data_IF_339453368306
#
_entry.id   IF_339453368306
#
_cell.length_a   1.000
_cell.length_b   1.000
_cell.length_c   1.000
_cell.angle_alpha   90.00
_cell.angle_beta   90.00
_cell.angle_gamma   90.00
#
_symmetry.space_group_name_H-M   'P 1'
#
loop_
_entity.id
_entity.type
_entity.pdbx_description
1 polymer ?
#
# COMPACT_ATOMS: atom_id res chain seq x y z
N UNK A 1 15.04 34.49 -45.29
CA UNK A 1 14.49 33.73 -46.72
C UNK A 1 13.64 32.53 -45.59
N UNK A 2 12.64 32.77 -45.03
CA UNK A 2 11.58 31.88 -46.00
C UNK A 2 11.31 30.63 -46.04
N UNK A 3 10.71 29.89 -45.09
CA UNK A 3 8.92 29.70 -44.84
C UNK A 3 8.24 29.89 -43.78
N UNK A 4 7.45 30.48 -43.67
CA UNK A 4 6.26 30.86 -41.98
C UNK A 4 5.01 30.38 -42.89
N UNK A 5 4.32 28.94 -42.52
CA UNK A 5 3.18 28.96 -43.03
C UNK A 5 1.94 28.60 -42.10
N UNK A 6 1.40 30.03 -41.34
CA UNK A 6 -0.06 30.06 -41.30
C UNK A 6 -1.02 29.36 -41.84
N UNK A 7 -1.69 28.13 -41.24
CA UNK A 7 -3.30 27.89 -41.30
C UNK A 7 -4.10 28.20 -40.74
N UNK A 8 -4.76 29.20 -40.77
CA UNK A 8 -5.78 29.78 -39.53
C UNK A 8 -7.24 28.90 -39.68
N UNK A 9 -7.77 29.00 -38.41
CA UNK A 9 -9.52 28.67 -38.43
C UNK A 9 -10.11 27.68 -39.29
N UNK A 10 -11.02 26.84 -37.87
CA UNK A 10 -12.31 26.64 -38.34
C UNK A 10 -12.70 26.33 -36.82
N UNK A 11 -13.55 27.09 -36.53
CA UNK A 11 -14.40 26.41 -35.33
C UNK A 11 -15.67 26.14 -35.78
N UNK A 12 -16.50 25.01 -35.44
CA UNK A 12 -18.09 25.31 -35.62
C UNK A 12 -18.48 25.29 -33.92
N UNK A 13 -19.14 26.49 -34.27
CA UNK A 13 -20.45 26.90 -32.86
C UNK A 13 -21.64 25.51 -32.94
N UNK A 14 -21.83 24.89 -32.19
CA UNK A 14 -22.74 24.65 -31.97
C UNK A 14 -23.68 24.70 -30.95
N UNK A 15 -25.17 25.58 -31.61
CA UNK A 15 -26.21 26.36 -30.68
C UNK A 15 -27.33 25.62 -29.90
N UNK A 16 -27.58 26.52 -29.35
CA UNK A 16 -28.51 26.04 -27.95
C UNK A 16 -30.41 25.15 -29.10
N UNK A 17 -30.61 24.08 -28.02
CA UNK A 17 -32.28 23.71 -28.00
C UNK A 17 -32.27 23.48 -26.58
N UNK A 18 -33.13 24.46 -26.31
CA UNK A 18 -33.91 24.62 -24.34
C UNK A 18 -35.13 23.79 -25.25
N UNK A 19 -35.60 22.93 -24.08
CA UNK A 19 -36.57 22.35 -23.69
C UNK A 19 -37.00 22.35 -22.48
N UNK A 20 -37.75 23.04 -21.62
CA UNK A 20 -37.69 23.21 -20.14
C UNK A 20 -39.12 22.32 -19.95
N UNK A 21 -39.37 21.02 -19.18
CA UNK A 21 -40.97 20.96 -18.19
C UNK A 21 -40.59 19.98 -17.19
N UNK A 22 -40.72 19.76 -16.08
CA UNK A 22 -41.23 21.01 -14.94
C UNK A 22 -40.82 20.27 -13.74
N UNK A 23 -41.60 20.48 -12.74
CA UNK A 23 -41.90 20.71 -11.18
C UNK A 23 -41.47 19.06 -10.07
N UNK A 24 -41.38 19.75 -9.29
CA UNK A 24 -41.71 19.29 -7.95
C UNK A 24 -40.40 19.63 -6.90
N UNK A 25 -41.11 20.50 -5.76
CA UNK A 25 -41.04 21.09 -4.82
C UNK A 25 -40.89 20.58 -3.52
N UNK A 26 -40.00 19.73 -2.72
CA UNK A 26 -40.04 19.59 -1.74
C UNK A 26 -39.28 19.80 -0.57
N UNK A 27 -40.09 21.24 0.45
CA UNK A 27 -39.28 22.05 1.38
C UNK A 27 -38.81 21.07 2.74
N UNK A 28 -37.87 21.16 2.88
CA UNK A 28 -36.72 20.22 3.91
C UNK A 28 -36.77 21.34 4.85
N UNK A 29 -37.66 21.17 6.59
CA UNK A 29 -37.43 22.47 7.28
C UNK A 29 -36.24 22.27 8.32
N UNK A 30 -35.42 23.51 8.23
CA UNK A 30 -34.67 23.14 9.17
C UNK A 30 -35.00 23.01 10.47
N UNK A 31 -34.68 21.89 11.42
CA UNK A 31 -34.92 21.99 13.02
C UNK A 31 -33.85 22.00 13.39
N UNK A 32 -33.32 22.84 14.32
CA UNK A 32 -32.42 23.14 15.23
C UNK A 32 -32.51 22.20 16.63
N UNK A 33 -31.62 21.55 17.28
CA UNK A 33 -31.11 20.94 18.28
C UNK A 33 -31.40 21.84 19.17
N UNK A 34 -31.65 20.67 20.33
CA UNK A 34 -31.54 21.27 22.18
C UNK A 34 -33.12 19.82 22.69
N UNK A 35 -32.53 20.13 24.07
CA UNK A 35 -31.21 19.48 24.97
C UNK A 35 -31.51 18.75 25.59
N UNK A 36 -30.70 17.65 26.51
CA UNK A 36 -31.09 16.83 27.67
C UNK A 36 -32.06 16.06 27.91
N UNK A 37 -31.76 14.76 27.89
CA UNK A 37 -32.41 14.07 29.10
C UNK A 37 -30.91 12.99 29.66
N UNK A 38 -32.00 13.12 31.62
CA UNK A 38 -30.59 12.47 32.27
C UNK A 38 -30.71 10.60 32.23
N UNK A 39 -30.08 10.29 32.02
CA UNK A 39 -30.34 8.61 32.64
C UNK A 39 -29.27 8.51 33.49
N UNK A 40 -30.13 8.03 34.98
CA UNK A 40 -29.67 7.81 36.05
C UNK A 40 -29.08 6.32 36.37
N UNK A 41 -27.93 6.45 37.22
CA UNK A 41 -27.55 5.10 38.24
C UNK A 41 -28.60 4.18 38.48
N UNK A 42 -28.62 2.84 38.38
CA UNK A 42 -29.31 1.87 39.24
C UNK A 42 -28.56 0.57 39.24
N UNK A 43 -27.92 0.55 40.39
CA UNK A 43 -27.27 -1.00 40.64
C UNK A 43 -28.25 -2.01 41.01
N UNK A 44 -28.36 -2.94 39.98
CA UNK A 44 -29.50 -4.25 40.47
C UNK A 44 -28.00 -5.77 40.13
N UNK A 45 -28.23 -6.07 41.17
CA UNK A 45 -27.22 -7.56 41.06
C UNK A 45 -28.22 -8.78 41.37
N UNK A 46 -28.43 -8.72 39.93
CA UNK A 46 -29.41 -9.92 39.56
C UNK A 46 -29.46 -11.66 39.46
N UNK A 47 -29.69 -12.71 39.93
CA UNK A 47 -29.62 -13.75 40.45
C UNK A 47 -28.83 -14.52 39.20
N UNK A 48 -27.70 -15.14 39.77
CA UNK A 48 -27.35 -16.11 38.58
C UNK A 48 -28.07 -17.44 38.45
N UNK A 49 -28.97 -17.47 37.28
CA UNK A 49 -29.80 -18.57 36.72
C UNK A 49 -28.74 -19.39 36.15
N UNK A 50 -28.62 -21.22 37.18
CA UNK A 50 -28.32 -21.97 37.19
C UNK A 50 -28.68 -22.77 35.25
N UNK A 51 -27.67 -22.88 34.14
CA UNK A 51 -27.94 -22.81 32.94
C UNK A 51 -28.11 -24.69 33.23
N UNK A 52 -29.03 -25.42 32.58
CA UNK A 52 -28.92 -26.86 32.73
C UNK A 52 -27.53 -27.35 31.71
N UNK A 53 -27.20 -28.42 32.31
CA UNK A 53 -26.22 -29.11 31.77
C UNK A 53 -26.65 -29.25 30.31
N UNK A 54 -25.54 -29.73 29.09
CA UNK A 54 -26.25 -30.43 27.81
C UNK A 54 -26.28 -31.65 27.98
N UNK A 55 -27.35 -32.15 27.87
CA UNK A 55 -27.67 -33.75 27.30
C UNK A 55 -26.98 -34.46 26.65
N UNK A 56 -26.34 -35.20 27.06
CA UNK A 56 -24.48 -35.87 26.28
C UNK A 56 -25.34 -37.21 25.53
N UNK A 57 -26.33 -36.86 24.74
CA UNK A 57 -26.82 -37.74 23.44
C UNK A 57 -25.83 -39.14 23.85
N UNK A 58 -26.38 -40.38 22.86
CA UNK A 58 -25.48 -41.57 23.42
C UNK A 58 -24.45 -41.82 22.35
N UNK A 59 -22.92 -41.98 23.45
CA UNK A 59 -21.72 -42.44 22.62
C UNK A 59 -21.96 -43.02 21.16
N UNK A 60 -21.21 -42.08 20.10
CA UNK A 60 -20.75 -43.18 18.90
C UNK A 60 -19.77 -44.21 18.74
N UNK A 61 -19.87 -44.95 18.44
CA UNK A 61 -18.91 -45.95 18.60
C UNK A 61 -17.88 -45.72 17.73
N UNK A 62 -17.16 -46.31 18.03
CA UNK A 62 -15.60 -45.63 17.57
C UNK A 62 -15.70 -45.97 16.27
N UNK A 63 -15.22 -45.11 15.07
CA UNK A 63 -15.00 -45.19 14.34
C UNK A 63 -13.67 -45.75 13.97
N UNK A 64 -13.61 -47.05 13.56
CA UNK A 64 -12.15 -47.74 13.29
C UNK A 64 -12.11 -46.88 12.02
N UNK A 65 -11.16 -45.79 11.63
CA UNK A 65 -10.61 -45.33 10.70
C UNK A 65 -9.51 -46.54 10.03
N UNK A 66 -9.66 -47.05 8.59
CA UNK A 66 -8.73 -48.04 8.15
C UNK A 66 -7.66 -47.61 7.93
N UNK A 67 -6.49 -48.22 8.79
CA UNK A 67 -5.39 -47.69 9.15
C UNK A 67 -4.84 -48.33 7.73
N UNK A 68 -5.30 -48.03 6.69
CA UNK A 68 -4.44 -48.14 5.47
C UNK A 68 -4.14 -47.55 4.33
N UNK A 69 -4.11 -46.22 4.77
CA UNK A 69 -2.96 -45.03 3.66
C UNK A 69 -1.41 -45.55 3.67
N UNK A 70 -1.56 -46.49 2.97
CA UNK A 70 -0.18 -46.22 2.73
C UNK A 70 0.82 -45.60 1.97
N UNK A 71 1.80 -44.48 3.15
CA UNK A 71 2.66 -44.16 2.98
C UNK A 71 3.82 -44.44 1.47
N UNK A 72 2.98 -44.24 0.48
CA UNK A 72 3.95 -44.67 -0.66
C UNK A 72 4.48 -43.00 -0.86
N UNK A 73 5.39 -42.53 -0.72
CA UNK A 73 6.04 -41.61 -1.12
C UNK A 73 7.65 -42.19 -0.59
N UNK A 74 8.03 -42.85 -1.12
CA UNK A 74 9.61 -43.09 -1.26
C UNK A 74 10.48 -42.07 -1.14
N UNK A 75 11.06 -41.09 -1.06
CA UNK A 75 11.96 -40.11 -1.18
C UNK A 75 12.99 -40.26 0.25
N UNK A 76 13.91 -40.17 0.97
CA UNK A 76 15.00 -39.71 1.92
C UNK A 76 13.86 -38.98 2.51
N UNK A 77 13.69 -39.40 3.63
CA UNK A 77 12.66 -37.99 4.41
C UNK A 77 14.20 -37.02 4.96
N UNK A 78 13.61 -35.93 3.93
CA UNK A 78 14.88 -34.53 4.41
C UNK A 78 14.36 -34.24 5.40
N UNK A 79 14.88 -33.76 6.77
CA UNK A 79 14.31 -33.43 8.15
C UNK A 79 14.17 -31.69 7.77
N UNK A 80 13.53 -31.01 8.60
CA UNK A 80 12.89 -29.85 7.65
C UNK A 80 14.22 -28.62 8.76
N UNK A 81 14.72 -27.92 7.60
CA UNK A 81 15.69 -27.47 7.62
C UNK A 81 17.43 -27.63 7.22
N UNK A 82 17.25 -29.02 6.48
CA UNK A 82 18.19 -29.51 5.14
C UNK A 82 18.04 -29.32 3.66
N UNK A 83 17.46 -28.49 3.70
CA UNK A 83 17.41 -27.52 2.22
C UNK A 83 16.16 -28.35 1.63
N UNK A 84 15.15 -28.78 2.68
CA UNK A 84 13.89 -29.45 1.84
C UNK A 84 12.98 -28.61 0.58
N UNK A 85 12.13 -29.23 0.10
CA UNK A 85 11.51 -28.37 -0.74
C UNK A 85 10.30 -27.18 0.60
N UNK A 86 9.95 -25.99 0.32
CA UNK A 86 9.73 -25.41 1.31
C UNK A 86 10.69 -24.81 2.19
N UNK A 87 11.81 -25.35 2.73
CA UNK A 87 12.73 -24.86 3.56
C UNK A 87 13.28 -23.71 3.29
N UNK A 88 13.32 -22.16 4.44
CA UNK A 88 13.81 -21.14 3.87
C UNK A 88 15.42 -21.22 3.21
N UNK A 89 15.87 -20.73 2.34
CA UNK A 89 17.16 -20.24 1.90
C UNK A 89 16.98 -18.79 1.47
N UNK A 90 18.58 -18.28 1.39
CA UNK A 90 18.96 -17.14 1.14
C UNK A 90 19.49 -17.62 0.28
N UNK A 91 20.45 -18.83 0.07
CA UNK A 91 20.97 -19.04 -1.84
C UNK A 91 20.78 -20.51 -2.30
N UNK A 92 21.08 -20.89 -3.46
CA UNK A 92 20.95 -21.60 -4.07
C UNK A 92 21.23 -23.20 -3.28
N UNK A 93 22.33 -23.16 -2.59
CA UNK A 93 23.65 -24.04 -1.97
C UNK A 93 23.08 -24.67 -0.79
N UNK A 94 21.66 -23.47 -0.34
CA UNK A 94 21.08 -24.28 0.69
C UNK A 94 20.22 -25.11 0.65
N UNK A 95 19.85 -25.29 -0.95
CA UNK A 95 18.64 -26.32 -1.17
C UNK A 95 18.97 -27.68 -1.34
N UNK A 96 18.66 -28.89 -1.28
CA UNK A 96 19.17 -30.12 -1.82
C UNK A 96 18.92 -29.75 -3.29
N UNK A 97 17.63 -29.39 -3.69
CA UNK A 97 17.78 -29.31 -5.55
C UNK A 97 18.34 -28.25 -5.92
N UNK A 98 19.42 -27.67 -5.20
CA UNK A 98 20.52 -26.52 -6.07
C UNK A 98 19.52 -25.39 -6.43
N UNK A 99 18.38 -25.38 -5.88
CA UNK A 99 17.30 -23.87 -6.07
C UNK A 99 17.01 -23.35 -5.17
N UNK A 100 16.86 -22.59 -4.76
CA UNK A 100 16.51 -21.30 -3.99
C UNK A 100 15.49 -19.97 -4.62
N UNK A 101 14.36 -20.13 -4.72
CA UNK A 101 13.52 -19.57 -5.22
C UNK A 101 12.28 -18.69 -4.14
N UNK A 102 11.82 -17.51 -4.80
CA UNK A 102 10.80 -16.35 -4.18
C UNK A 102 9.77 -17.24 -4.12
N UNK A 103 8.98 -17.30 -2.79
CA UNK A 103 7.53 -17.49 -2.29
C UNK A 103 7.51 -16.90 -1.27
N UNK A 104 6.16 -16.02 -1.31
CA UNK A 104 5.29 -14.96 -0.64
C UNK A 104 6.57 -14.04 -0.06
N UNK A 105 7.38 -13.79 -0.67
CA UNK A 105 8.23 -12.48 -0.37
C UNK A 105 9.36 -12.92 0.54
N UNK A 106 9.33 -14.48 0.54
CA UNK A 106 10.57 -15.15 1.32
C UNK A 106 11.50 -15.58 0.23
N UNK A 107 12.74 -16.52 0.70
CA UNK A 107 13.06 -16.94 -0.10
C UNK A 107 13.16 -18.79 0.19
N UNK A 108 13.22 -19.59 -0.19
CA UNK A 108 12.69 -20.88 -0.44
C UNK A 108 12.83 -21.75 -1.01
N UNK A 109 12.94 -23.87 -1.01
CA UNK A 109 13.73 -24.25 -1.42
C UNK A 109 12.63 -24.75 -2.65
N UNK A 110 13.48 -25.27 -3.28
CA UNK A 110 12.41 -25.82 -4.44
C UNK A 110 12.57 -27.28 -5.30
N UNK A 111 11.73 -27.68 -5.91
CA UNK A 111 11.93 -29.09 -6.29
C UNK A 111 12.47 -28.60 -7.99
N UNK A 112 13.13 -29.25 -8.39
CA UNK A 112 13.26 -30.11 -9.89
C UNK A 112 11.36 -30.57 -10.66
N UNK A 113 11.10 -30.40 -11.49
CA UNK A 113 10.25 -30.75 -12.28
C UNK A 113 9.79 -31.22 -13.74
N UNK A 114 9.25 -32.27 -14.41
CA UNK A 114 9.38 -32.21 -15.61
C UNK A 114 7.87 -31.23 -16.65
N UNK A 115 7.27 -31.58 -15.81
CA UNK A 115 5.49 -30.51 -16.19
C UNK A 115 5.02 -30.70 -14.95
N UNK A 116 4.66 -31.51 -13.82
CA UNK A 116 3.69 -31.14 -12.77
C UNK A 116 4.61 -30.79 -11.81
N UNK A 117 4.07 -29.92 -11.02
CA UNK A 117 4.29 -29.08 -9.53
C UNK A 117 3.04 -29.12 -8.54
N UNK A 118 3.36 -29.36 -7.48
CA UNK A 118 2.70 -28.85 -6.09
C UNK A 118 1.24 -28.03 -6.42
N UNK A 119 0.25 -28.05 -5.70
CA UNK A 119 -0.61 -27.14 -6.02
C UNK A 119 -0.44 -25.37 -5.72
N UNK A 120 -0.59 -24.60 -6.16
CA UNK A 120 -0.05 -23.31 -6.02
C UNK A 120 1.66 -22.48 -6.73
N UNK A 121 2.75 -23.81 -7.30
CA UNK A 121 3.55 -23.87 -7.99
C UNK A 121 3.05 -24.10 -9.37
N UNK A 122 4.12 -23.60 -10.74
CA UNK A 122 4.22 -23.79 -11.91
C UNK A 122 5.28 -23.97 -12.61
N UNK A 123 5.72 -25.52 -13.14
CA UNK A 123 7.22 -25.99 -13.44
C UNK A 123 7.33 -25.04 -14.56
N UNK A 124 8.75 -23.99 -14.58
CA UNK A 124 9.44 -23.01 -15.49
C UNK A 124 10.85 -23.12 -15.48
N UNK A 125 11.10 -22.79 -16.76
CA UNK A 125 12.30 -23.21 -16.71
C UNK A 125 13.45 -22.30 -16.55
N UNK A 126 14.65 -22.79 -16.12
CA UNK A 126 15.06 -21.99 -15.27
C UNK A 126 16.99 -21.99 -16.18
N UNK A 127 17.01 -20.62 -15.91
CA UNK A 127 19.01 -20.87 -16.83
C UNK A 127 18.61 -20.66 -18.06
N UNK A 128 20.22 -20.17 -18.71
CA UNK A 128 19.63 -19.76 -19.52
C UNK A 128 21.64 -20.33 -20.38
N UNK A 129 21.01 -21.76 -21.02
CA UNK A 129 22.29 -22.70 -21.48
C UNK A 129 21.76 -23.66 -22.48
N UNK A 130 22.31 -24.58 -22.42
CA UNK A 130 21.98 -25.93 -23.53
C UNK A 130 21.56 -27.31 -22.66
N UNK A 131 21.77 -27.01 -21.07
CA UNK A 131 21.28 -27.85 -19.90
C UNK A 131 20.45 -26.48 -19.36
N UNK A 132 19.12 -26.76 -19.72
CA UNK A 132 17.66 -26.21 -19.34
C UNK A 132 17.57 -26.51 -18.18
N UNK A 133 17.13 -26.52 -17.13
CA UNK A 133 16.21 -27.56 -15.99
C UNK A 133 15.31 -26.50 -15.66
N UNK A 134 14.28 -27.20 -15.54
CA UNK A 134 12.85 -27.19 -15.11
C UNK A 134 12.52 -26.99 -13.51
N UNK A 135 12.04 -25.85 -13.17
CA UNK A 135 11.72 -26.17 -11.28
C UNK A 135 10.41 -25.30 -11.49
N UNK A 136 10.15 -25.95 -10.20
CA UNK A 136 8.92 -25.24 -9.49
C UNK A 136 8.73 -24.04 -8.88
N UNK A 137 8.25 -23.06 -8.97
CA UNK A 137 8.31 -21.38 -9.30
C UNK A 137 6.75 -21.12 -8.49
N UNK A 138 6.65 -20.76 -7.48
CA UNK A 138 5.47 -19.87 -6.98
C UNK A 138 4.39 -18.78 -7.55
N UNK A 139 3.27 -19.31 -7.96
CA UNK A 139 2.55 -18.62 -8.88
C UNK A 139 2.19 -16.96 -7.86
N UNK A 140 2.90 -17.22 -6.60
CA UNK A 140 2.67 -15.65 -6.17
C UNK A 140 3.65 -15.74 -4.98
N UNK A 141 4.88 -15.85 -5.71
CA UNK A 141 6.56 -15.45 -5.90
C UNK A 141 6.68 -14.28 -4.86
N UNK A 142 6.01 -12.92 -4.90
CA UNK A 142 5.98 -11.81 -4.14
C UNK A 142 5.30 -11.35 -3.36
N UNK A 143 3.90 -12.48 -3.13
CA UNK A 143 2.96 -11.72 -2.60
C UNK A 143 3.12 -11.63 -0.83
N UNK A 144 2.63 -11.04 0.06
CA UNK A 144 3.08 -9.57 1.23
C UNK A 144 3.95 -9.73 1.32
N UNK A 145 5.11 -9.14 -0.27
CA UNK A 145 6.29 -8.75 0.03
C UNK A 145 5.42 -6.86 -0.07
N UNK A 146 6.51 -6.04 0.96
CA UNK A 146 6.66 -4.52 0.95
C UNK A 146 6.73 -4.24 -0.39
N UNK A 147 6.35 -2.91 -0.73
CA UNK A 147 6.08 -2.80 -2.07
C UNK A 147 5.90 -1.02 -2.28
N UNK A 148 6.86 0.01 -2.87
CA UNK A 148 6.41 1.20 -3.12
C UNK A 148 5.62 1.45 -4.32
N UNK A 149 5.38 0.68 -5.31
CA UNK A 149 5.17 0.62 -6.47
C UNK A 149 4.87 -0.83 -7.15
N UNK A 150 3.87 -0.76 -8.21
CA UNK A 150 2.87 -2.46 -9.36
C UNK A 150 4.88 -2.56 -9.42
N UNK A 151 6.08 -2.16 -9.65
CA UNK A 151 6.93 -2.73 -10.36
C UNK A 151 7.97 -3.77 -8.77
N UNK A 152 7.71 -3.56 -7.80
CA UNK A 152 8.19 -3.86 -7.05
C UNK A 152 7.16 -5.33 -7.09
N UNK A 153 6.14 -5.47 -7.49
CA UNK A 153 5.36 -7.34 -7.08
C UNK A 153 5.52 -8.19 -8.41
N UNK A 154 6.23 -7.48 -9.51
CA UNK A 154 6.61 -8.55 -10.88
C UNK A 154 7.77 -9.39 -10.48
N UNK A 155 6.85 -10.97 -10.75
CA UNK A 155 7.41 -12.09 -10.48
C UNK A 155 7.29 -12.72 -12.27
N UNK A 156 8.25 -13.39 -12.44
CA UNK A 156 8.52 -14.79 -13.45
C UNK A 156 6.90 -14.89 -12.87
N UNK A 157 5.50 -15.16 -14.18
CA UNK A 157 4.41 -15.56 -14.14
C UNK A 157 3.44 -14.76 -13.71
N UNK A 158 3.73 -13.59 -12.60
CA UNK A 158 2.95 -12.57 -11.56
C UNK A 158 2.83 -11.16 -12.80
N UNK A 159 2.75 -11.58 -14.07
CA UNK A 159 2.55 -10.37 -14.66
C UNK A 159 1.64 -9.38 -14.42
N UNK A 160 0.61 -9.63 -13.92
CA UNK A 160 -0.46 -8.97 -13.07
C UNK A 160 -0.05 -8.59 -11.20
N UNK A 161 0.69 -8.71 -10.89
CA UNK A 161 0.64 -8.56 -9.20
C UNK A 161 0.84 -7.27 -9.41
N UNK A 162 0.28 -6.59 -8.68
CA UNK A 162 0.41 -4.89 -8.32
C UNK A 162 0.54 -4.77 -6.59
N UNK A 163 0.89 -3.73 -6.45
CA UNK A 163 1.47 -3.31 -5.21
C UNK A 163 -0.11 -2.42 -4.56
N UNK A 164 -0.36 -2.99 -3.89
CA UNK A 164 -2.17 -3.54 -3.01
C UNK A 164 -1.42 -2.37 -1.63
N UNK A 165 -2.43 -1.21 -1.85
CA UNK A 165 -2.56 -0.23 -0.67
C UNK A 165 -3.67 -0.82 0.48
N UNK A 166 -2.66 -0.93 1.67
CA UNK A 166 -3.65 -0.99 3.02
C UNK A 166 -3.77 -0.04 3.68
N UNK A 167 -3.83 1.12 3.26
CA UNK A 167 -4.16 2.43 3.66
C UNK A 167 -3.07 2.74 5.05
N UNK A 168 -3.47 2.90 5.90
CA UNK A 168 -2.52 3.55 7.55
C UNK A 168 -1.44 2.56 7.42
N UNK A 169 -1.38 1.44 7.33
CA UNK A 169 -0.88 -0.19 7.68
C UNK A 169 0.18 0.55 6.26
N UNK A 170 0.24 0.69 5.42
CA UNK A 170 1.45 0.40 4.48
C UNK A 170 0.87 -0.05 3.27
N UNK A 171 1.97 -0.89 2.34
CA UNK A 171 1.08 -1.16 0.72
C UNK A 171 2.63 -2.55 0.84
N UNK A 172 1.37 -3.43 -0.13
CA UNK A 172 2.06 -5.19 0.18
C UNK A 172 1.74 -5.41 -1.03
N UNK A 173 2.76 -6.43 -2.15
CA UNK A 173 2.30 -6.83 -3.20
C UNK A 173 1.02 -7.90 -3.10
N UNK A 174 0.05 -7.65 -3.84
CA UNK A 174 -0.80 -9.12 -4.18
C UNK A 174 -0.70 -9.62 -5.73
N UNK A 175 -1.28 -10.88 -5.45
CA UNK A 175 -1.32 -11.80 -6.68
C UNK A 175 -3.02 -11.63 -6.88
N UNK A 176 -2.98 -11.45 -8.51
CA UNK A 176 -3.92 -11.29 -9.16
C UNK A 176 -5.18 -12.72 -8.82
N UNK A 177 -6.34 -12.38 -8.94
CA UNK A 177 -7.44 -13.54 -8.23
C UNK A 177 -8.99 -12.82 -9.04
N UNK A 178 -9.80 -14.49 -9.39
CA UNK A 178 -11.25 -14.17 -9.61
C UNK A 178 -11.71 -14.34 -8.09
N UNK A 179 -11.20 -15.42 -7.27
CA UNK A 179 -12.24 -15.86 -6.31
C UNK A 179 -11.08 -16.60 -5.61
N UNK A 180 -11.83 -16.78 -4.31
CA UNK A 180 -10.84 -17.22 -2.90
C UNK A 180 -10.17 -18.14 -3.23
N UNK A 181 -10.34 -19.02 -4.45
CA UNK A 181 -9.69 -20.32 -4.73
C UNK A 181 -8.88 -19.88 -5.28
N UNK A 182 -8.44 -18.73 -6.21
CA UNK A 182 -7.39 -18.71 -6.31
C UNK A 182 -5.98 -18.38 -5.37
N UNK A 183 -6.60 -17.72 -4.18
CA UNK A 183 -5.48 -17.38 -3.09
C UNK A 183 -4.79 -18.68 -2.19
N UNK A 184 -3.73 -18.45 -2.16
CA UNK A 184 -3.05 -19.36 -1.06
C UNK A 184 -3.93 -19.25 0.43
N UNK A 185 -3.53 -20.52 1.46
CA UNK A 185 -4.50 -20.47 2.17
C UNK A 185 -3.79 -18.68 3.49
N UNK A 186 -4.63 -18.51 4.31
CA UNK A 186 -4.40 -16.97 4.55
C UNK A 186 -4.71 -16.14 3.99
N UNK A 187 -4.93 -15.90 2.76
CA UNK A 187 -5.68 -14.73 1.85
C UNK A 187 -7.07 -14.66 1.41
N UNK A 188 -7.31 -13.96 1.22
CA UNK A 188 -8.83 -13.84 0.23
C UNK A 188 -8.71 -12.76 -0.54
N UNK A 189 -9.74 -12.91 -1.85
CA UNK A 189 -9.61 -12.31 -2.78
C UNK A 189 -10.35 -10.72 -3.19
N UNK A 190 -9.94 -10.14 -2.52
CA UNK A 190 -10.41 -8.75 -2.35
C UNK A 190 -10.55 -8.02 -3.51
N UNK A 191 -11.52 -6.67 -3.61
CA UNK A 191 -11.23 -5.91 -4.45
C UNK A 191 -10.53 -4.82 -3.60
N UNK A 192 -9.25 -4.07 -3.77
CA UNK A 192 -8.25 -3.30 -3.33
C UNK A 192 -7.64 -2.45 -4.37
N UNK A 193 -7.34 -0.65 -3.55
CA UNK A 193 -6.90 -0.26 -4.53
C UNK A 193 -5.41 -0.22 -4.55
N UNK A 194 -4.41 -0.23 -5.58
CA UNK A 194 -3.18 0.04 -5.56
C UNK A 194 -2.67 1.46 -5.15
N UNK A 195 -1.45 1.55 -4.82
CA UNK A 195 -0.78 2.55 -4.68
C UNK A 195 -0.84 4.17 -5.65
N UNK A 196 -1.47 3.85 -6.79
CA UNK A 196 -1.69 3.83 -8.08
C UNK A 196 -3.10 4.53 -7.68
N UNK A 197 -3.65 4.21 -6.89
CA UNK A 197 -5.61 4.45 -6.86
C UNK A 197 -6.30 3.68 -7.56
N UNK A 198 -5.45 2.78 -8.84
CA UNK A 198 -6.35 1.82 -9.33
C UNK A 198 -7.06 1.02 -8.85
N UNK A 199 -7.74 0.45 -8.96
CA UNK A 199 -9.38 -0.22 -8.45
C UNK A 199 -8.89 -1.84 -8.90
N UNK A 200 -8.60 -2.94 -8.75
CA UNK A 200 -8.41 -4.16 -8.76
C UNK A 200 -8.22 -5.55 -7.82
N UNK A 201 -8.35 -6.59 -8.19
CA UNK A 201 -8.91 -7.29 -7.29
C UNK A 201 -7.54 -8.73 -6.86
N UNK A 202 -7.44 -9.01 -5.68
CA UNK A 202 -6.00 -9.33 -5.77
C UNK A 202 -5.70 -10.04 -3.96
N UNK A 203 -5.23 -10.87 -3.89
CA UNK A 203 -4.91 -11.98 -2.84
C UNK A 203 -4.41 -10.88 -1.58
N UNK A 204 -5.15 -10.57 -0.81
CA UNK A 204 -4.85 -9.65 0.46
C UNK A 204 -4.99 -10.66 1.49
N UNK A 205 -3.68 -10.41 2.79
CA UNK A 205 -3.84 -11.33 3.68
C UNK A 205 -5.08 -11.35 4.91
N UNK A 206 -5.36 -12.12 5.28
CA UNK A 206 -6.49 -12.15 5.83
C UNK A 206 -5.98 -11.87 7.64
N UNK A 207 -4.89 -11.74 8.04
CA UNK A 207 -4.45 -11.43 9.45
C UNK A 207 -4.11 -9.52 9.31
N UNK A 208 -4.28 -8.69 8.21
CA UNK A 208 -4.35 -7.58 7.84
C UNK A 208 -2.41 -7.22 7.52
N UNK A 209 -2.02 -6.68 8.41
CA UNK A 209 -0.86 -6.53 8.09
C UNK A 209 0.39 -7.89 7.89
N UNK A 210 1.07 -7.83 6.40
CA UNK A 210 1.83 -8.74 6.05
C UNK A 210 3.09 -8.56 6.91
N UNK A 211 3.83 -9.53 7.69
CA UNK A 211 4.50 -9.51 8.35
C UNK A 211 6.58 -9.60 7.80
N UNK A 212 6.99 -8.85 8.25
CA UNK A 212 8.80 -8.59 7.46
C UNK A 212 9.34 -9.62 7.32
N UNK A 213 9.28 -10.67 5.95
CA UNK A 213 10.25 -11.85 6.24
C UNK A 213 12.16 -11.14 5.98
N UNK A 214 12.69 -12.29 6.58
CA UNK A 214 14.09 -12.06 6.54
C UNK A 214 14.72 -11.34 5.79
N UNK A 215 14.55 -11.97 4.17
CA UNK A 215 14.88 -11.27 3.01
C UNK A 215 14.50 -9.53 3.00
N UNK A 216 12.84 -8.85 3.50
CA UNK A 216 12.90 -7.96 3.27
C UNK A 216 13.63 -6.83 4.04
N UNK A 217 13.84 -7.63 5.12
CA UNK A 217 15.00 -6.80 6.00
C UNK A 217 15.88 -6.39 5.47
N UNK A 218 16.74 -7.42 4.75
CA UNK A 218 17.96 -7.44 4.48
C UNK A 218 18.07 -6.75 3.11
N UNK A 219 17.43 -6.38 2.43
CA UNK A 219 16.72 -6.32 0.66
C UNK A 219 16.39 -4.54 1.28
N UNK A 220 16.17 -4.22 2.98
CA UNK A 220 15.40 -2.95 3.07
C UNK A 220 14.19 -2.66 2.31
N UNK A 221 13.28 -3.34 2.32
CA UNK A 221 12.18 -3.19 1.32
C UNK A 221 11.09 -2.22 2.41
N UNK A 222 10.42 -1.44 1.71
CA UNK A 222 9.78 -0.32 2.32
C UNK A 222 8.36 -0.02 1.69
N UNK A 223 7.61 0.51 2.05
CA UNK A 223 6.40 1.22 1.24
C UNK A 223 5.90 2.38 1.92
N UNK A 224 5.07 2.94 0.59
CA UNK A 224 4.91 4.77 1.09
C UNK A 224 4.05 4.51 1.84
N UNK A 225 4.32 6.04 3.02
CA UNK A 225 3.67 6.42 3.96
C UNK A 225 3.20 8.11 3.41
N UNK A 226 2.27 8.82 4.52
CA UNK A 226 1.70 10.17 4.15
C UNK A 226 1.50 10.53 5.59
N UNK A 227 2.06 11.55 6.20
CA UNK A 227 1.17 12.60 7.15
C UNK A 227 0.78 13.17 6.42
N UNK A 228 -0.42 14.00 6.60
CA UNK A 228 -1.47 15.01 6.47
C UNK A 228 -1.89 15.64 7.96
N UNK A 229 -2.01 17.19 7.82
CA UNK A 229 -2.51 18.03 8.56
C UNK A 229 -2.90 19.19 7.95
N UNK A 230 -3.23 20.54 8.41
CA UNK A 230 -4.24 21.59 8.13
C UNK A 230 -3.53 22.77 7.05
N UNK A 231 -1.49 22.16 6.73
CA UNK A 231 -0.89 22.77 5.80
C UNK A 231 -0.89 21.67 4.98
N UNK A 232 -1.12 20.66 4.74
CA UNK A 232 -0.89 19.76 3.55
C UNK A 232 -0.47 18.09 3.95
N UNK A 233 0.29 17.63 2.91
CA UNK A 233 0.02 16.24 2.66
C UNK A 233 1.95 15.82 2.65
N UNK A 234 2.82 15.57 3.42
CA UNK A 234 3.86 15.14 3.30
C UNK A 234 3.93 13.53 3.10
N UNK A 235 4.48 13.33 2.12
CA UNK A 235 5.15 11.41 1.66
C UNK A 235 6.26 11.23 2.55
N UNK A 236 6.25 9.91 2.39
CA UNK A 236 7.64 9.20 3.11
C UNK A 236 7.50 7.74 2.75
N UNK A 237 8.23 7.58 3.87
CA UNK A 237 8.76 5.83 3.46
C UNK A 237 8.76 4.78 4.78
N UNK A 238 8.21 3.78 5.32
CA UNK A 238 8.02 2.74 6.47
C UNK A 238 8.91 1.43 5.80
N UNK A 239 10.09 1.50 6.51
CA UNK A 239 11.08 0.71 6.17
C UNK A 239 10.60 -1.11 6.84
N UNK A 240 10.61 -2.03 6.26
CA UNK A 240 11.12 -3.47 7.10
C UNK A 240 12.03 -3.92 8.38
N UNK A 241 11.57 -3.88 9.24
CA UNK A 241 12.26 -4.09 10.36
C UNK A 241 12.30 -5.36 11.24
N UNK A 242 13.15 -5.80 12.04
CA UNK A 242 12.93 -7.07 12.72
C UNK A 242 11.11 -6.95 13.59
N UNK A 243 11.13 -6.05 14.35
CA UNK A 243 9.76 -5.61 14.66
C UNK A 243 8.19 -5.35 13.79
N UNK A 244 8.69 -5.25 12.11
CA UNK A 244 7.49 -5.24 11.30
C UNK A 244 8.04 -3.91 10.71
N UNK A 245 6.83 -3.07 9.76
CA UNK A 245 7.31 -1.75 9.63
C UNK A 245 7.60 -0.41 10.20
N UNK A 246 9.08 -0.26 10.03
CA UNK A 246 9.09 1.08 11.11
C UNK A 246 7.79 2.52 10.97
N UNK A 247 8.17 2.94 11.99
CA UNK A 247 7.18 4.50 11.45
C UNK A 247 7.45 5.30 10.63
N UNK A 248 6.78 5.71 9.91
CA UNK A 248 6.73 6.63 8.62
C UNK A 248 7.61 7.59 8.82
N UNK A 249 8.48 8.11 7.91
CA UNK A 249 9.61 9.11 8.35
C UNK A 249 9.36 10.34 7.64
N UNK A 250 7.89 10.06 6.82
CA UNK A 250 7.35 11.52 6.30
C UNK A 250 7.66 12.89 7.22
N UNK A 251 7.71 14.00 6.72
CA UNK A 251 7.69 14.96 7.48
C UNK A 251 6.77 15.43 7.89
N UNK A 252 6.55 15.90 8.94
CA UNK A 252 4.88 16.57 9.28
C UNK A 252 4.73 18.08 8.61
N UNK A 253 3.74 18.36 7.70
CA UNK A 253 3.53 19.29 6.98
C UNK A 253 3.42 20.95 8.29
N UNK A 254 3.87 21.57 8.18
CA UNK A 254 4.41 23.39 8.43
C UNK A 254 4.36 24.27 7.21
N UNK A 255 3.46 25.09 7.87
CA UNK A 255 3.41 26.92 7.01
C UNK A 255 4.92 26.69 6.64
N UNK A 256 5.17 26.58 5.26
CA UNK A 256 6.66 27.69 4.52
C UNK A 256 6.54 28.32 5.38
N UNK A 257 8.50 28.32 5.18
CA UNK A 257 9.58 29.42 5.36
C UNK A 257 10.36 29.31 4.69
N UNK A 258 10.91 30.22 4.81
CA UNK A 258 11.77 31.07 3.98
C UNK A 258 13.48 30.03 4.07
N UNK A 259 13.66 28.86 3.37
CA UNK A 259 14.70 28.06 3.94
C UNK A 259 15.34 26.99 2.99
N UNK A 260 14.58 26.74 1.65
CA UNK A 260 14.48 26.28 0.24
C UNK A 260 14.03 25.00 0.35
N UNK A 261 13.27 24.29 1.10
CA UNK A 261 12.38 23.42 1.15
C UNK A 261 10.81 23.71 1.12
N UNK A 262 10.56 22.38 0.67
CA UNK A 262 8.61 22.60 0.98
C UNK A 262 8.55 22.40 2.12
N UNK A 263 7.91 23.00 3.03
CA UNK A 263 7.69 22.83 4.16
C UNK A 263 6.55 22.14 4.15
N UNK A 264 5.05 22.69 3.46
CA UNK A 264 3.99 22.05 3.31
C UNK A 264 3.42 20.96 2.85
N UNK A 265 4.49 20.66 1.71
CA UNK A 265 4.66 19.44 0.52
C UNK A 265 3.85 19.33 -0.57
N UNK A 266 3.27 20.47 -0.75
CA UNK A 266 2.09 21.44 -1.51
C UNK A 266 2.91 21.26 -3.94
N UNK A 267 4.36 20.75 -3.62
CA UNK A 267 5.13 20.89 -4.45
C UNK A 267 5.66 22.02 -4.52
N UNK A 268 5.63 22.94 -4.19
CA UNK A 268 6.16 24.26 -4.73
C UNK A 268 6.96 24.34 -3.44
N UNK A 269 8.16 25.51 -3.58
CA UNK A 269 9.41 25.88 -2.18
C UNK A 269 9.27 27.13 -2.23
N UNK A 270 9.46 27.88 -0.83
CA UNK A 270 9.31 28.69 -0.54
C UNK A 270 8.70 30.14 -1.44
N UNK A 271 6.79 29.46 -1.02
CA UNK A 271 5.99 30.49 -2.05
C UNK A 271 5.15 31.06 -0.63
N UNK A 272 4.40 32.23 -1.08
CA UNK A 272 4.15 33.33 -0.37
C UNK A 272 2.59 32.55 0.18
N UNK A 273 2.92 32.85 1.77
CA UNK A 273 1.60 32.94 2.25
C UNK A 273 0.41 33.60 2.10
N UNK A 274 -0.59 32.98 1.93
CA UNK A 274 -2.05 33.46 1.49
C UNK A 274 -2.64 34.39 3.02
N UNK A 275 -2.85 35.72 3.39
CA UNK A 275 -3.44 36.12 4.57
C UNK A 275 -4.19 37.02 3.83
N UNK A 276 -6.21 36.76 4.67
CA UNK A 276 -7.06 37.37 4.12
C UNK A 276 -6.93 37.61 2.56
N UNK A 277 -6.59 36.63 1.88
CA UNK A 277 -6.83 36.86 0.22
C UNK A 277 -5.93 38.15 -0.62
N UNK A 278 -4.52 38.23 0.43
CA UNK A 278 -2.97 38.48 -0.12
C UNK A 278 -1.98 37.96 0.15
N UNK A 279 -1.24 38.26 -0.85
CA UNK A 279 -0.16 37.05 -1.11
C UNK A 279 1.11 38.23 -0.17
N UNK A 280 1.70 37.48 1.41
CA UNK A 280 2.70 37.86 2.07
C UNK A 280 3.54 37.51 1.59
N UNK A 281 5.05 37.90 1.78
CA UNK A 281 6.18 36.99 1.71
C UNK A 281 6.40 36.63 2.82
N UNK A 282 7.43 35.72 2.71
CA UNK A 282 8.11 34.90 3.96
C UNK A 282 8.66 35.42 4.60
N UNK A 283 9.43 36.32 3.74
CA UNK A 283 10.45 37.17 4.78
C UNK A 283 9.57 39.01 5.24
N UNK A 284 8.42 38.97 4.87
CA UNK A 284 7.97 39.97 5.33
C UNK A 284 8.14 40.35 6.73
N UNK A 285 9.14 42.12 6.77
CA UNK A 285 9.44 42.46 8.16
C UNK A 285 8.44 43.57 8.96
N UNK A 286 6.94 43.88 7.98
CA UNK A 286 6.55 44.82 8.03
C UNK A 286 7.06 46.53 8.26
N UNK A 287 8.11 46.29 7.41
CA UNK A 287 8.72 47.75 6.57
C UNK A 287 8.74 48.10 5.12
N UNK A 288 7.85 48.95 5.43
CA UNK A 288 7.08 48.99 3.11
C UNK A 288 8.62 49.60 2.82
N UNK A 289 9.41 49.87 3.23
CA UNK A 289 10.76 50.55 2.48
C UNK A 289 11.30 49.29 2.17
N UNK A 290 11.44 48.53 2.72
CA UNK A 290 12.59 47.31 2.00
C UNK A 290 11.46 46.12 1.05
N UNK A 291 12.43 45.85 0.46
CA UNK A 291 12.44 44.73 -0.26
C UNK A 291 12.59 43.73 0.19
N UNK A 292 11.60 42.85 0.48
CA UNK A 292 11.57 41.38 1.55
C UNK A 292 11.71 40.20 0.84
N UNK A 293 12.92 39.72 0.19
CA UNK A 293 13.30 38.47 -0.92
C UNK A 293 13.82 37.72 0.36
N UNK A 294 12.83 36.16 -0.58
CA UNK A 294 13.20 35.18 -0.13
C UNK A 294 14.27 34.29 -0.94
N UNK A 295 15.60 33.92 -0.35
CA UNK A 295 16.49 33.51 -1.18
C UNK A 295 17.19 31.92 -0.86
N UNK A 296 15.94 31.35 -0.14
CA UNK A 296 15.40 29.89 -0.44
C UNK A 296 16.47 29.59 1.08
N UNK A 297 17.01 28.53 0.57
CA UNK A 297 18.82 28.55 1.83
C UNK A 297 20.11 29.54 2.19
N UNK A 298 19.80 30.52 1.26
CA UNK A 298 20.39 31.82 1.97
C UNK A 298 19.83 32.65 2.92
N UNK A 299 17.87 32.34 3.13
CA UNK A 299 17.46 33.10 3.99
C UNK A 299 16.58 33.81 3.73
N UNK A 300 15.99 35.03 4.42
CA UNK A 300 15.74 36.39 4.24
C UNK A 300 16.17 37.29 4.05
N UNK A 301 15.70 37.96 2.27
CA UNK A 301 16.53 39.38 2.80
C UNK A 301 15.84 40.40 2.67
N UNK A 302 16.47 41.98 3.24
CA UNK A 302 15.46 42.84 3.69
C UNK A 302 16.74 44.03 3.03
N UNK A 303 16.29 44.38 1.51
CA UNK A 303 16.98 45.37 1.15
C UNK A 303 16.56 46.86 1.31
N UNK A 304 17.11 47.93 1.63
CA UNK A 304 16.30 48.94 1.25
C UNK A 304 15.78 49.29 0.14
N UNK A 305 14.91 49.87 0.06
CA UNK A 305 13.86 50.61 -1.15
C UNK A 305 15.51 52.13 -1.56
N UNK A 306 16.02 52.03 -2.60
CA UNK A 306 16.17 53.17 -3.11
C UNK A 306 15.33 54.42 -3.69
N UNK A 307 14.36 53.97 -3.74
CA UNK A 307 13.12 54.76 -4.83
C UNK A 307 11.63 55.10 -4.14
N UNK A 308 11.45 56.16 -4.38
CA UNK A 308 9.73 56.95 -4.27
C UNK A 308 10.06 57.18 -2.47
N UNK A 309 8.83 56.95 -1.81
CA UNK A 309 8.81 57.54 -0.31
C UNK A 309 9.73 56.95 0.76
N UNK A 310 10.48 55.99 0.37
CA UNK A 310 11.77 55.78 0.96
C UNK A 310 13.43 55.84 0.89
N UNK A 311 13.41 57.02 0.01
CA UNK A 311 14.86 57.72 -0.15
C UNK A 311 14.62 58.71 1.41
N UNK A 312 15.69 58.37 2.38
CA UNK A 312 15.76 59.26 3.30
C UNK A 312 16.86 60.18 3.30
#
# INVERSE_FOLDING_TARGET
>A
MTDCRSRLLVIPTVLLLASGCGSSGSTIENRQPDPEEEVADSGGVGEVAELPEPDIGPELPPVELPHEVAEETGGPACAPGEGCFLDSCDENAACQSGWCVDHMGAGVCTIACEEDCPPGWSCQQVGSGPDVTYVCIANHANLCRPCGSGDNCKSPGGAEDVCVDYGAEGSFCGGVCETDEDCPWGFSCVDGLTVDGIATRQCVADAGVCPCTKKSIELALWTPCARANEWGECTGQRICTQEGLSACDAAEPMPETCNGLDDDCDGQIDEPEQVEGEYVSLCFDGNPCTKDQCGGADGCSNAPMDQGECIV
#
